data_IF_805384824680
#
_entry.id   IF_805384824680
#
_cell.length_a   1.000
_cell.length_b   1.000
_cell.length_c   1.000
_cell.angle_alpha   90.00
_cell.angle_beta   90.00
_cell.angle_gamma   90.00
#
_symmetry.space_group_name_H-M   'P 1'
#
loop_
_entity.id
_entity.type
_entity.pdbx_description
1 polymer ?
#
# COMPACT_ATOMS: atom_id res chain seq x y z
N UNK A 1 -34.32 6.95 -0.99
CA UNK A 1 -32.70 7.06 -2.45
C UNK A 1 -32.02 5.48 -2.01
N UNK A 2 -31.67 5.09 -2.67
CA UNK A 2 -31.04 4.00 -2.93
C UNK A 2 -29.27 4.33 -2.38
N UNK A 3 -28.65 3.31 -1.92
CA UNK A 3 -27.51 3.43 -1.30
C UNK A 3 -26.34 3.47 -2.41
N UNK A 4 -25.93 4.49 -2.71
CA UNK A 4 -24.83 4.43 -3.80
C UNK A 4 -23.81 3.34 -3.90
N UNK A 5 -23.57 2.86 -5.11
CA UNK A 5 -22.41 1.44 -5.26
C UNK A 5 -21.30 1.49 -4.20
N UNK A 6 -20.66 0.59 -3.85
CA UNK A 6 -19.34 0.47 -3.35
C UNK A 6 -18.06 0.36 -4.23
N UNK A 7 -18.64 -0.21 -5.12
CA UNK A 7 -17.57 -0.86 -6.58
C UNK A 7 -18.20 -0.08 -7.92
N UNK A 8 -17.67 0.65 -8.57
CA UNK A 8 -17.91 0.97 -10.12
C UNK A 8 -16.51 0.93 -11.04
N UNK A 9 -16.64 0.72 -12.62
CA UNK A 9 -15.60 0.54 -13.08
C UNK A 9 -15.43 2.03 -13.64
N UNK A 10 -14.17 2.54 -13.39
CA UNK A 10 -13.76 3.55 -14.70
C UNK A 10 -14.10 3.39 -16.33
N UNK A 11 -14.10 4.64 -16.98
CA UNK A 11 -14.42 4.74 -17.95
C UNK A 11 -13.42 5.68 -18.83
N UNK A 12 -13.42 5.70 -20.25
CA UNK A 12 -12.30 6.52 -21.02
C UNK A 12 -12.50 7.97 -21.12
N UNK A 13 -11.54 8.73 -20.22
CA UNK A 13 -11.52 9.73 -20.06
C UNK A 13 -12.48 10.44 -18.71
N UNK A 14 -12.85 9.23 -17.79
CA UNK A 14 -13.54 9.07 -16.54
C UNK A 14 -13.01 8.54 -15.54
N UNK A 15 -11.74 8.51 -14.99
CA UNK A 15 -10.79 7.72 -14.32
C UNK A 15 -11.75 7.17 -12.97
N UNK A 16 -12.81 7.85 -12.65
CA UNK A 16 -13.32 7.00 -11.58
C UNK A 16 -15.07 6.95 -11.51
N UNK A 17 -14.95 6.54 -12.45
CA UNK A 17 -16.37 5.78 -13.45
C UNK A 17 -17.69 7.25 -13.48
N UNK A 18 -17.16 7.72 -12.46
CA UNK A 18 -18.17 8.89 -12.64
C UNK A 18 -18.00 10.46 -12.61
N UNK A 19 -18.28 11.60 -12.69
CA UNK A 19 -17.84 12.71 -12.58
C UNK A 19 -17.08 13.25 -11.11
N UNK A 20 -16.28 13.84 -10.79
CA UNK A 20 -15.42 14.86 -9.61
C UNK A 20 -16.79 15.31 -8.84
N UNK A 21 -17.56 15.90 -9.22
CA UNK A 21 -18.80 16.43 -8.06
C UNK A 21 -19.49 15.33 -7.99
N UNK A 22 -19.57 14.30 -8.98
CA UNK A 22 -20.38 12.90 -8.34
C UNK A 22 -19.57 12.28 -6.85
N UNK A 23 -18.64 12.18 -7.37
CA UNK A 23 -17.78 11.71 -6.54
C UNK A 23 -17.26 12.48 -5.01
N UNK A 24 -17.28 13.86 -5.10
CA UNK A 24 -17.30 14.50 -3.65
C UNK A 24 -18.36 14.74 -3.20
N UNK A 25 -19.51 14.92 -3.84
CA UNK A 25 -20.85 14.71 -3.61
C UNK A 25 -21.40 13.24 -2.18
N UNK A 26 -21.07 12.03 -3.20
CA UNK A 26 -21.44 10.85 -2.45
C UNK A 26 -20.05 10.39 -1.93
N UNK A 27 -19.22 10.63 -2.42
CA UNK A 27 -18.27 9.23 -1.25
C UNK A 27 -16.93 10.09 -0.45
N UNK A 28 -16.57 11.34 -1.40
CA UNK A 28 -15.10 11.79 -0.26
C UNK A 28 -15.57 12.02 0.92
N UNK A 29 -14.28 11.69 1.93
CA UNK A 29 -14.49 11.72 3.57
C UNK A 29 -16.10 11.08 3.38
N UNK A 30 -16.59 10.20 3.11
CA UNK A 30 -18.15 9.63 3.64
C UNK A 30 -18.05 8.43 3.53
N UNK A 31 -17.57 7.18 2.66
CA UNK A 31 -17.49 6.16 2.52
C UNK A 31 -16.70 5.57 1.86
N UNK A 32 -15.88 4.24 1.42
CA UNK A 32 -14.94 4.10 0.89
C UNK A 32 -15.54 3.50 -0.85
N UNK A 33 -15.21 3.66 -1.73
CA UNK A 33 -15.50 3.12 -3.25
C UNK A 33 -14.42 2.50 -3.54
N UNK A 34 -14.18 1.33 -4.02
CA UNK A 34 -13.00 0.51 -5.07
C UNK A 34 -13.89 1.62 -6.61
N UNK A 35 -12.73 1.45 -7.46
CA UNK A 35 -12.87 2.12 -8.86
C UNK A 35 -11.74 1.10 -9.44
N UNK A 36 -12.18 0.18 -10.36
CA UNK A 36 -12.04 -0.54 -11.12
C UNK A 36 -11.27 -0.44 -11.80
N UNK A 37 -9.77 -0.55 -12.51
CA UNK A 37 -9.59 -0.04 -13.80
C UNK A 37 -9.13 1.32 -14.01
N UNK A 38 -9.06 2.13 -13.04
CA UNK A 38 -8.82 3.68 -12.77
C UNK A 38 -7.85 4.30 -13.67
N UNK A 39 -6.70 3.32 -13.60
CA UNK A 39 -5.44 3.47 -14.55
C UNK A 39 -5.04 2.21 -15.32
N UNK A 40 -5.95 2.15 -16.42
CA UNK A 40 -5.82 0.86 -17.17
C UNK A 40 -4.14 1.16 -17.69
N UNK A 41 -3.80 -0.43 -17.82
CA UNK A 41 -2.19 -0.58 -18.03
C UNK A 41 -0.92 0.04 -17.35
N UNK A 42 -1.64 0.35 -15.85
CA UNK A 42 -0.27 1.20 -15.29
C UNK A 42 0.46 0.23 -15.22
N UNK A 43 1.82 1.22 -15.49
CA UNK A 43 3.45 0.42 -14.87
C UNK A 43 3.97 1.55 -13.84
N UNK A 44 4.44 1.23 -12.73
CA UNK A 44 5.24 1.99 -11.85
C UNK A 44 6.55 2.66 -12.91
N UNK A 45 6.41 3.71 -12.51
CA UNK A 45 7.81 4.31 -13.00
C UNK A 45 8.70 4.22 -11.93
N UNK A 46 8.91 3.56 -10.75
CA UNK A 46 10.28 3.23 -10.11
C UNK A 46 9.70 1.85 -9.94
N UNK A 47 11.13 1.39 -10.08
CA UNK A 47 11.73 -0.27 -9.60
C UNK A 47 12.13 -0.17 -8.57
N UNK A 48 11.79 -1.20 -7.96
CA UNK A 48 12.06 -1.80 -6.34
C UNK A 48 13.71 -1.14 -5.95
N UNK A 49 14.39 -1.30 -6.53
CA UNK A 49 15.79 -0.75 -6.46
C UNK A 49 16.41 0.87 -6.46
N UNK A 50 14.98 1.68 -7.12
CA UNK A 50 15.38 2.77 -7.22
C UNK A 50 14.54 3.13 -5.53
N UNK A 51 13.52 2.46 -5.56
CA UNK A 51 12.68 2.76 -3.65
C UNK A 51 13.66 2.94 -2.93
N UNK A 52 14.77 1.60 -3.04
CA UNK A 52 15.39 1.09 -1.98
C UNK A 52 16.97 2.21 -1.97
N UNK A 53 16.92 2.67 -2.79
CA UNK A 53 18.09 3.87 -3.45
C UNK A 53 17.61 5.27 -2.53
N UNK A 54 16.23 5.37 -2.67
CA UNK A 54 15.84 6.48 -2.31
C UNK A 54 15.48 6.76 -0.62
N UNK A 55 15.20 5.47 0.02
CA UNK A 55 15.19 4.96 1.47
C UNK A 55 16.34 5.55 2.35
N UNK A 56 17.56 5.17 0.94
CA UNK A 56 18.56 5.77 1.92
C UNK A 56 19.32 7.46 1.75
N UNK A 57 18.18 7.60 1.09
CA UNK A 57 19.10 9.36 1.07
C UNK A 57 19.08 10.12 2.07
N UNK A 58 19.81 10.69 2.32
CA UNK A 58 19.33 11.70 3.68
C UNK A 58 18.41 12.54 3.87
N UNK A 59 17.61 12.43 4.83
CA UNK A 59 16.13 13.44 5.25
C UNK A 59 14.56 12.83 4.33
N UNK A 60 15.27 11.12 3.71
CA UNK A 60 14.30 10.78 3.18
C UNK A 60 13.21 9.81 4.68
N UNK A 61 12.20 10.11 4.70
CA UNK A 61 10.82 9.51 5.74
C UNK A 61 10.97 8.25 5.39
N UNK A 62 12.02 7.36 5.56
CA UNK A 62 11.72 6.05 5.07
C UNK A 62 11.10 4.87 6.31
N UNK A 63 10.21 3.80 6.24
CA UNK A 63 10.18 3.00 7.48
C UNK A 63 10.33 1.56 6.88
N UNK A 64 10.56 0.61 7.36
CA UNK A 64 10.63 -0.84 6.70
C UNK A 64 9.74 -1.71 8.24
N UNK A 65 8.50 -1.98 8.06
CA UNK A 65 7.85 -2.91 8.89
C UNK A 65 7.52 -4.56 8.31
N UNK A 66 8.37 -5.03 9.64
CA UNK A 66 8.53 -6.52 9.19
C UNK A 66 7.45 -7.71 10.19
N UNK A 67 7.60 -8.49 9.93
CA UNK A 67 6.44 -9.75 10.70
C UNK A 67 7.11 -10.86 11.07
N UNK A 68 7.39 -11.28 12.09
CA UNK A 68 7.89 -12.59 12.12
C UNK A 68 7.30 -13.30 11.69
N UNK A 69 7.67 -14.70 11.40
CA UNK A 69 6.31 -15.77 11.15
C UNK A 69 6.45 -16.47 12.43
N UNK A 70 5.10 -16.43 12.96
CA UNK A 70 4.30 -17.16 13.89
C UNK A 70 4.54 -18.72 13.55
N UNK A 71 5.16 -19.80 14.17
CA UNK A 71 5.68 -21.13 14.44
C UNK A 71 4.22 -21.79 14.33
N UNK A 72 3.18 -21.35 14.03
CA UNK A 72 1.23 -21.89 14.21
C UNK A 72 1.00 -21.38 12.78
N UNK A 73 0.79 -22.82 12.35
CA UNK A 73 -0.14 -23.07 11.15
C UNK A 73 -1.54 -23.59 11.74
N UNK A 74 -2.59 -22.86 12.00
CA UNK A 74 -3.54 -22.69 12.07
C UNK A 74 -4.40 -22.16 12.74
N UNK A 75 -4.29 -20.70 13.62
CA UNK A 75 -4.93 -19.85 14.11
C UNK A 75 -5.52 -18.76 13.09
N UNK A 76 -6.48 -19.36 12.71
CA UNK A 76 -7.70 -18.07 12.07
C UNK A 76 -7.64 -16.71 12.97
N UNK A 77 -7.77 -15.63 13.19
CA UNK A 77 -7.78 -14.67 13.82
C UNK A 77 -7.22 -14.92 15.38
N UNK A 78 -5.48 -15.15 15.23
CA UNK A 78 -4.84 -14.40 16.74
C UNK A 78 -3.83 -13.26 16.09
N UNK A 79 -4.45 -11.75 16.89
CA UNK A 79 -3.45 -10.94 15.92
C UNK A 79 -2.83 -10.93 16.50
N UNK A 80 -1.86 -11.15 17.31
CA UNK A 80 -0.21 -10.90 18.27
C UNK A 80 0.63 -12.30 18.01
N UNK A 81 0.58 -13.17 17.41
CA UNK A 81 1.45 -14.69 17.09
C UNK A 81 2.87 -13.98 16.32
N UNK A 82 3.27 -13.43 16.03
CA UNK A 82 4.64 -12.67 15.37
C UNK A 82 4.60 -11.40 15.58
N UNK A 83 5.55 -11.16 16.70
CA UNK A 83 5.96 -10.22 17.11
C UNK A 83 6.43 -9.11 16.09
N UNK A 84 5.86 -7.68 15.55
CA UNK A 84 6.14 -6.62 14.80
C UNK A 84 7.04 -5.64 15.10
N UNK A 85 7.95 -5.65 13.77
CA UNK A 85 9.36 -4.41 13.98
C UNK A 85 8.49 -3.59 13.34
N UNK A 86 9.81 -2.47 13.38
CA UNK A 86 9.35 -1.16 12.41
C UNK A 86 10.79 -0.88 12.81
N UNK A 87 11.56 -0.64 11.66
CA UNK A 87 12.85 0.38 11.51
C UNK A 87 12.47 1.60 11.15
N UNK A 88 13.03 2.64 11.52
CA UNK A 88 12.74 4.02 10.38
C UNK A 88 14.37 4.55 10.03
N UNK A 89 14.69 4.92 8.78
CA UNK A 89 15.38 4.87 7.95
C UNK A 89 15.89 6.61 8.73
N UNK A 90 16.51 6.99 7.62
CA UNK A 90 17.25 6.48 6.33
C UNK A 90 18.09 5.38 6.79
N UNK A 91 17.71 4.25 5.93
CA UNK A 91 18.90 3.07 5.91
C UNK A 91 20.44 2.97 4.65
N UNK A 92 20.66 1.84 5.00
CA UNK A 92 21.87 1.56 4.02
C UNK A 92 21.85 0.16 3.56
N UNK A 93 22.70 -0.25 2.55
CA UNK A 93 22.12 -1.41 1.76
C UNK A 93 22.89 -2.71 2.89
N UNK A 94 23.43 -2.51 4.01
CA UNK A 94 23.38 -3.91 4.84
C UNK A 94 22.46 -3.68 5.77
N UNK A 95 21.24 -2.67 5.80
CA UNK A 95 20.02 -3.00 6.44
C UNK A 95 19.42 -3.79 5.11
N UNK A 96 19.08 -3.77 3.86
CA UNK A 96 18.66 -4.17 3.21
C UNK A 96 18.72 -6.11 2.91
N UNK A 97 20.46 -6.12 3.02
CA UNK A 97 20.83 -7.38 3.06
C UNK A 97 20.62 -8.85 4.02
N UNK A 98 19.94 -7.89 5.22
CA UNK A 98 19.55 -8.36 6.30
C UNK A 98 18.14 -8.82 6.57
N UNK A 99 17.49 -8.18 5.72
CA UNK A 99 15.90 -8.65 5.86
C UNK A 99 16.14 -10.20 5.02
N UNK A 100 14.84 -10.73 5.85
CA UNK A 100 14.61 -11.90 5.37
C UNK A 100 14.07 -11.71 3.70
N UNK A 101 13.79 -12.99 3.27
CA UNK A 101 13.20 -12.91 1.44
C UNK A 101 11.52 -12.65 1.51
N UNK A 102 10.80 -12.44 2.63
CA UNK A 102 9.36 -12.08 2.64
C UNK A 102 8.88 -11.71 4.02
N UNK A 103 8.03 -11.24 4.16
CA UNK A 103 7.31 -10.81 5.27
C UNK A 103 7.34 -9.78 5.64
N UNK A 104 8.02 -8.62 4.80
CA UNK A 104 8.09 -7.47 5.37
C UNK A 104 7.97 -6.14 4.02
N UNK A 105 7.67 -4.82 4.52
CA UNK A 105 7.41 -3.77 3.51
C UNK A 105 8.34 -2.44 3.67
N UNK A 106 8.56 -1.95 2.39
CA UNK A 106 9.57 -1.15 2.75
C UNK A 106 8.34 0.29 2.52
N UNK A 107 8.20 1.43 3.14
CA UNK A 107 7.45 2.64 2.72
C UNK A 107 8.23 3.64 2.78
N UNK A 108 8.45 4.51 1.64
CA UNK A 108 8.93 5.65 1.18
C UNK A 108 7.99 6.79 1.30
#
# INVERSE_FOLDING_TARGET
MAAPPIEVHARRGWPLGMSPAHFLRDYWQKRPLLIRSAFPDFESPLSPDDLAGLACMEGALARIVLRNKSKSPGSGLRRNDGKWKVLTGPFDDATFAKLPNSHWTLLV
#
